data_IF_108963009927
#
_entry.id   IF_108963009927
#
_cell.length_a   1.000
_cell.length_b   1.000
_cell.length_c   1.000
_cell.angle_alpha   90.00
_cell.angle_beta   90.00
_cell.angle_gamma   90.00
#
_symmetry.space_group_name_H-M   'P 1'
#
loop_
_entity.id
_entity.type
_entity.pdbx_description
1 polymer ?
#
# COMPACT_ATOMS: atom_id res chain seq x y z
N UNK A 1 13.22 -12.29 -0.83
CA UNK A 1 13.15 -11.45 0.24
C UNK A 1 11.84 -11.22 0.54
N UNK A 2 12.16 -10.37 1.80
CA UNK A 2 10.74 -9.95 2.74
C UNK A 2 10.84 -8.66 3.04
N UNK A 3 9.89 -8.02 2.66
CA UNK A 3 9.84 -6.66 3.54
C UNK A 3 9.40 -6.80 5.19
N UNK A 4 9.50 -6.20 6.12
CA UNK A 4 8.65 -5.97 7.67
C UNK A 4 7.30 -5.48 7.80
N UNK A 5 6.92 -6.43 8.83
CA UNK A 5 5.47 -5.41 8.88
C UNK A 5 5.03 -4.32 9.22
N UNK A 6 6.69 -3.74 9.93
CA UNK A 6 6.43 -2.45 10.66
C UNK A 6 6.76 -1.50 9.26
N UNK A 7 7.90 -2.20 8.35
CA UNK A 7 7.91 -1.23 7.27
C UNK A 7 7.01 -1.06 6.05
N UNK A 8 6.39 -1.70 5.86
CA UNK A 8 5.19 -1.65 5.05
C UNK A 8 4.02 -1.00 6.04
N UNK A 9 3.82 -0.51 7.07
CA UNK A 9 3.19 0.16 8.14
C UNK A 9 3.55 1.53 7.95
N UNK A 10 4.86 1.70 7.97
CA UNK A 10 5.13 2.95 7.62
C UNK A 10 5.47 3.36 6.65
N UNK A 11 5.58 2.56 4.89
CA UNK A 11 5.15 3.06 3.84
C UNK A 11 3.57 3.16 3.58
N UNK A 12 2.97 2.74 4.31
CA UNK A 12 1.50 3.07 4.28
C UNK A 12 0.93 4.32 4.93
N UNK A 13 1.71 4.44 6.24
CA UNK A 13 1.21 6.08 6.70
C UNK A 13 1.57 7.07 6.04
N UNK A 14 3.23 7.25 5.01
CA UNK A 14 3.61 8.19 4.44
C UNK A 14 3.09 8.46 3.33
N UNK A 15 1.70 7.36 2.73
CA UNK A 15 1.18 7.62 1.76
C UNK A 15 0.20 7.93 1.99
N UNK A 16 -0.85 7.61 2.64
CA UNK A 16 -1.82 8.26 3.32
C UNK A 16 -1.74 9.52 4.07
N UNK A 17 -0.50 10.12 4.57
CA UNK A 17 -0.41 11.41 5.02
C UNK A 17 -0.13 12.42 3.89
N UNK A 18 -0.33 12.09 2.79
CA UNK A 18 0.37 12.62 1.50
C UNK A 18 -0.84 12.93 0.55
N UNK A 19 -1.50 12.24 1.15
CA UNK A 19 -3.29 12.65 0.89
C UNK A 19 -3.83 13.61 0.93
N UNK A 20 -3.26 14.45 2.10
CA UNK A 20 -3.79 15.49 3.21
C UNK A 20 -2.99 16.87 2.57
N UNK A 21 -1.81 16.58 2.97
CA UNK A 21 -0.54 17.45 3.17
C UNK A 21 0.22 17.12 2.68
N UNK A 22 1.10 18.09 1.94
CA UNK A 22 2.59 18.07 1.79
C UNK A 22 3.06 18.46 2.61
N UNK A 23 3.59 17.43 3.87
CA UNK A 23 4.21 18.13 4.91
C UNK A 23 5.57 17.30 5.09
N UNK A 24 6.61 18.22 5.29
CA UNK A 24 8.47 17.79 5.08
C UNK A 24 8.66 16.70 5.62
N UNK A 25 9.53 15.57 5.05
CA UNK A 25 9.78 13.93 5.61
C UNK A 25 9.72 14.33 7.73
N UNK A 26 11.06 15.11 7.95
CA UNK A 26 11.18 15.87 9.11
C UNK A 26 10.36 15.71 10.28
N UNK A 27 8.94 16.65 9.70
CA UNK A 27 7.98 16.86 10.51
C UNK A 27 6.65 15.36 11.01
N UNK A 28 6.99 14.45 10.12
CA UNK A 28 6.13 13.35 10.13
C UNK A 28 6.84 12.05 10.56
N UNK A 29 8.61 11.96 10.09
CA UNK A 29 9.33 11.05 11.09
C UNK A 29 9.46 11.00 11.97
N UNK A 30 9.28 11.88 13.09
CA UNK A 30 9.62 12.24 15.03
C UNK A 30 7.94 11.02 15.08
N UNK A 31 6.89 11.30 14.80
CA UNK A 31 5.57 10.86 14.96
C UNK A 31 5.44 8.89 14.74
N UNK A 32 6.24 9.25 14.11
CA UNK A 32 6.06 7.88 12.87
C UNK A 32 7.30 6.93 14.11
N UNK A 33 8.33 7.47 13.98
CA UNK A 33 9.24 6.52 14.84
C UNK A 33 8.61 5.88 16.04
N UNK A 34 8.00 7.32 16.90
CA UNK A 34 7.29 6.89 17.93
C UNK A 34 5.99 6.04 18.03
N UNK A 35 5.48 6.38 17.31
CA UNK A 35 4.01 5.12 17.37
C UNK A 35 4.63 4.16 16.41
N UNK A 36 5.02 3.84 15.68
CA UNK A 36 5.53 2.22 15.02
C UNK A 36 6.81 1.61 15.87
N UNK A 37 7.78 2.14 16.75
CA UNK A 37 8.97 2.20 17.01
C UNK A 37 9.68 1.21 16.32
N UNK A 38 10.17 2.33 15.14
CA UNK A 38 10.76 1.90 13.85
C UNK A 38 12.40 3.11 14.15
N UNK A 39 13.52 2.52 13.78
CA UNK A 39 14.28 3.34 13.44
C UNK A 39 14.31 4.71 12.35
N UNK A 40 15.02 5.83 12.57
CA UNK A 40 15.17 6.79 11.05
C UNK A 40 15.48 6.40 10.17
N UNK A 41 16.54 5.45 10.42
CA UNK A 41 16.74 4.79 8.98
C UNK A 41 15.48 3.98 7.84
N UNK A 42 14.96 3.43 9.01
CA UNK A 42 13.70 2.86 8.42
C UNK A 42 12.54 3.41 8.18
N UNK A 43 12.61 4.32 8.48
CA UNK A 43 11.56 5.58 7.98
C UNK A 43 12.20 6.35 6.87
N UNK A 44 13.37 6.37 6.36
CA UNK A 44 14.24 7.00 5.39
C UNK A 44 14.04 6.12 4.46
N UNK A 45 14.13 4.74 4.20
CA UNK A 45 14.23 3.60 3.12
C UNK A 45 12.44 3.37 3.17
N UNK A 46 11.29 3.83 3.52
CA UNK A 46 10.17 4.12 3.74
C UNK A 46 9.85 4.92 3.06
N UNK A 47 10.37 5.97 3.27
CA UNK A 47 9.93 7.85 2.27
C UNK A 47 10.48 6.93 0.91
N UNK A 48 11.95 6.33 0.74
CA UNK A 48 12.24 6.56 -0.68
C UNK A 48 10.88 5.57 -1.40
N UNK A 49 10.67 4.36 -0.57
CA UNK A 49 9.48 3.48 -1.22
C UNK A 49 8.52 4.33 -1.89
N UNK A 50 7.67 4.82 -0.71
CA UNK A 50 6.63 5.96 -0.60
C UNK A 50 6.87 7.03 -2.49
N UNK A 51 8.04 7.46 -2.92
CA UNK A 51 8.29 8.07 -3.47
C UNK A 51 8.26 7.52 -5.01
N UNK A 52 9.01 5.99 -5.35
CA UNK A 52 8.56 5.17 -6.49
C UNK A 52 6.92 4.59 -6.46
N UNK A 53 6.53 4.35 -5.23
CA UNK A 53 5.22 4.17 -5.10
C UNK A 53 4.55 5.43 -6.11
N UNK A 54 4.88 6.60 -5.59
CA UNK A 54 4.15 7.96 -6.19
C UNK A 54 4.40 8.29 -7.53
N UNK A 55 5.49 7.96 -7.95
CA UNK A 55 6.04 8.40 -9.28
C UNK A 55 5.35 7.34 -10.44
N UNK A 56 4.29 5.95 -9.52
CA UNK A 56 3.71 4.97 -10.38
C UNK A 56 2.26 5.50 -10.57
N UNK A 57 1.98 6.29 -9.93
CA UNK A 57 0.47 6.48 -9.58
C UNK A 57 -0.14 6.63 -10.95
N UNK A 58 -0.11 6.94 -11.55
CA UNK A 58 -1.12 7.15 -13.13
C UNK A 58 -1.46 5.16 -13.36
N UNK A 59 -0.42 4.64 -13.45
CA UNK A 59 -0.19 3.51 -13.97
C UNK A 59 -1.31 2.34 -12.69
N UNK A 60 -0.50 2.77 -11.48
CA UNK A 60 -1.20 1.99 -10.43
C UNK A 60 -2.47 2.05 -10.41
N UNK A 61 -3.01 3.62 -10.28
CA UNK A 61 -4.71 3.84 -10.42
C UNK A 61 -5.40 2.95 -11.56
N UNK A 62 -4.58 2.69 -12.86
CA UNK A 62 -5.16 2.37 -14.43
C UNK A 62 -5.64 1.01 -13.54
N UNK A 63 -4.94 0.07 -12.57
CA UNK A 63 -5.16 -1.16 -12.36
C UNK A 63 -6.51 -1.35 -11.50
N UNK A 64 -6.18 -0.42 -10.32
CA UNK A 64 -7.53 -0.16 -9.66
C UNK A 64 -8.64 0.14 -10.18
N UNK A 65 -8.42 1.49 -10.95
CA UNK A 65 -9.86 1.30 -11.56
C UNK A 65 -10.27 -0.03 -12.63
N UNK A 66 -9.67 -0.51 -13.27
CA UNK A 66 -9.52 -1.49 -14.24
C UNK A 66 -10.08 -2.86 -13.45
N UNK A 67 -9.71 -3.27 -12.14
CA UNK A 67 -9.84 -4.39 -10.70
C UNK A 67 -10.71 -4.06 -9.89
N UNK A 68 -11.36 -2.85 -9.71
CA UNK A 68 -12.18 -2.82 -8.92
C UNK A 68 -13.73 -2.10 -9.44
N UNK A 69 -14.23 -2.43 -10.95
CA UNK A 69 -15.15 -1.84 -11.46
C UNK A 69 -16.54 -2.53 -10.92
N UNK A 70 -16.14 -3.59 -11.06
CA UNK A 70 -17.15 -4.51 -10.24
C UNK A 70 -17.52 -4.42 -8.84
N UNK A 71 -17.11 -3.81 -7.83
CA UNK A 71 -16.95 -3.39 -6.98
C UNK A 71 -18.28 -2.19 -6.81
N UNK A 72 -19.26 -2.28 -6.10
CA UNK A 72 -20.43 -0.92 -6.27
C UNK A 72 -20.19 0.20 -5.57
N UNK A 73 -18.55 0.95 -5.76
CA UNK A 73 -18.24 1.81 -4.50
C UNK A 73 -17.73 3.14 -5.37
N UNK A 74 -18.45 3.94 -5.56
CA UNK A 74 -18.52 5.16 -5.98
C UNK A 74 -17.13 5.96 -6.10
N UNK A 75 -16.76 5.69 -4.62
CA UNK A 75 -15.30 6.19 -4.52
C UNK A 75 -14.23 5.06 -3.09
N UNK A 76 -13.66 4.47 -3.58
CA UNK A 76 -12.86 4.15 -2.96
C UNK A 76 -12.20 4.95 -1.87
N UNK A 77 -12.39 4.27 -0.51
CA UNK A 77 -11.79 5.21 1.01
C UNK A 77 -10.32 5.36 0.81
N UNK A 78 -9.67 6.09 1.48
CA UNK A 78 -8.36 6.61 1.52
C UNK A 78 -7.27 5.73 2.01
N UNK A 79 -7.85 4.68 3.36
CA UNK A 79 -6.95 3.55 3.41
C UNK A 79 -7.13 2.70 2.38
N UNK A 80 -8.51 2.72 1.85
CA UNK A 80 -8.30 1.26 1.20
C UNK A 80 -7.09 1.51 -0.44
N UNK A 81 -7.41 2.58 -0.43
CA UNK A 81 -6.75 3.70 -1.92
C UNK A 81 -5.60 3.07 -1.68
N UNK A 82 -4.67 3.56 -0.87
CA UNK A 82 -3.43 3.54 -0.02
C UNK A 82 -2.66 2.07 -0.14
N UNK A 83 -3.63 1.23 0.63
CA UNK A 83 -3.31 -0.27 0.92
C UNK A 83 -2.94 -0.85 -0.74
N UNK A 84 -4.07 -0.33 -1.44
CA UNK A 84 -4.07 -1.16 -2.85
C UNK A 84 -3.17 -0.77 -3.74
N UNK A 85 -2.53 0.30 -3.55
CA UNK A 85 -1.44 1.02 -3.88
C UNK A 85 -0.19 0.75 -3.64
N UNK A 86 0.09 0.11 -2.39
CA UNK A 86 1.16 0.00 -1.79
C UNK A 86 1.37 -1.49 -2.40
N UNK A 87 0.29 -2.47 -2.44
CA UNK A 87 0.01 -3.71 -2.57
C UNK A 87 0.52 -3.89 -4.38
N UNK A 88 0.14 -3.15 -5.08
CA UNK A 88 0.03 -3.35 -6.50
C UNK A 88 1.65 -3.28 -6.78
N UNK A 89 2.17 -1.79 -6.09
CA UNK A 89 3.44 -1.32 -6.76
C UNK A 89 4.14 -3.27 -5.66
N UNK A 90 4.21 -3.57 -4.77
CA UNK A 90 4.98 -4.72 -4.62
C UNK A 90 4.55 -5.83 -6.00
N UNK A 91 3.34 -6.21 -6.22
CA UNK A 91 3.07 -6.93 -6.97
C UNK A 91 3.66 -6.67 -8.30
N UNK A 92 4.06 -5.39 -9.01
CA UNK A 92 4.31 -5.25 -10.40
C UNK A 92 6.03 -5.12 -10.43
N UNK A 93 6.34 -4.08 -8.97
CA UNK A 93 8.09 -4.02 -8.97
C UNK A 93 9.13 -4.86 -7.70
N UNK A 94 8.17 -5.78 -6.99
CA UNK A 94 9.30 -6.51 -5.67
C UNK A 94 9.18 -8.02 -6.93
N UNK A 95 9.99 -8.48 -7.66
CA UNK A 95 9.50 -9.97 -8.40
C UNK A 95 10.01 -10.86 -6.88
N UNK A 96 10.85 -10.67 -6.26
CA UNK A 96 11.67 -12.00 -5.16
C UNK A 96 10.71 -11.84 -4.04
N UNK A 97 9.17 -10.89 -3.90
CA UNK A 97 8.19 -10.63 -2.84
C UNK A 97 6.92 -11.49 -3.33
N UNK A 98 6.78 -13.12 -2.71
CA UNK A 98 6.06 -13.94 -3.14
C UNK A 98 4.50 -13.01 -3.23
N UNK A 99 3.55 -13.43 -4.06
CA UNK A 99 2.08 -12.34 -4.07
C UNK A 99 1.52 -12.72 -2.82
N UNK A 100 1.97 -14.06 -2.21
CA UNK A 100 0.82 -14.42 -1.12
C UNK A 100 0.83 -13.77 -0.17
N UNK A 101 2.40 -13.11 0.04
CA UNK A 101 2.52 -12.20 1.52
C UNK A 101 2.25 -10.91 0.98
N UNK A 102 2.53 -10.42 -0.28
CA UNK A 102 1.69 -9.04 -0.26
C UNK A 102 0.43 -9.03 -0.32
N UNK A 103 -0.57 -10.29 -0.75
CA UNK A 103 -1.89 -9.84 -0.48
C UNK A 103 -2.28 -10.19 1.20
N UNK A 104 -1.15 -10.83 1.76
CA UNK A 104 -1.41 -11.25 3.49
C UNK A 104 -1.48 -9.81 4.06
N UNK A 105 0.05 -9.37 3.73
CA UNK A 105 -0.01 -8.27 4.32
C UNK A 105 -0.33 -7.02 4.10
N UNK A 106 -1.42 -6.58 2.78
CA UNK A 106 -2.16 -5.36 2.72
C UNK A 106 -3.44 -6.40 3.22
N UNK A 107 -3.74 -7.42 3.13
CA UNK A 107 -5.30 -7.36 4.39
C UNK A 107 -4.85 -7.30 5.94
N UNK A 108 -3.57 -7.63 6.22
CA UNK A 108 -3.14 -7.09 7.59
C UNK A 108 -3.35 -5.71 7.79
N UNK A 109 -2.98 -4.97 6.88
CA UNK A 109 -2.79 -3.37 6.80
C UNK A 109 -4.37 -2.82 7.11
N UNK A 110 -5.24 -3.44 5.68
CA UNK A 110 -6.51 -2.48 6.11
C UNK A 110 -7.06 -3.37 7.02
N UNK A 111 -7.38 -4.72 7.96
CA UNK A 111 -7.45 -4.97 8.84
C UNK A 111 -7.79 -3.97 10.55
N UNK A 112 -6.18 -3.35 10.07
CA UNK A 112 -5.96 -2.65 11.31
C UNK A 112 -6.34 -1.09 10.74
N UNK A 113 -6.57 -0.59 9.78
CA UNK A 113 -6.87 0.44 9.71
C UNK A 113 -8.25 1.27 8.91
N UNK A 114 -8.64 -0.11 8.35
CA UNK A 114 -10.23 0.34 7.28
C UNK A 114 -11.30 -1.07 8.57
N UNK A 115 -12.43 -1.49 7.67
CA UNK A 115 -13.52 -2.20 8.04
C UNK A 115 -12.80 -3.37 7.84
N UNK A 116 -13.98 -4.60 8.63
CA UNK A 116 -13.68 -5.85 7.65
C UNK A 116 -14.22 -6.57 6.82
N UNK A 117 -15.05 -5.64 5.69
CA UNK A 117 -15.43 -5.51 4.57
C UNK A 117 -14.32 -4.89 3.64
N UNK A 118 -13.34 -4.25 4.01
CA UNK A 118 -12.37 -3.97 3.50
C UNK A 118 -11.18 -4.82 3.25
N UNK A 119 -11.31 -5.64 4.31
CA UNK A 119 -10.50 -6.89 3.86
C UNK A 119 -10.46 -7.86 2.55
N UNK A 120 -11.81 -7.90 2.77
CA UNK A 120 -12.10 -9.00 1.35
C UNK A 120 -12.08 -8.10 0.05
N UNK A 121 -12.08 -7.04 -0.20
CA UNK A 121 -12.15 -6.02 -1.00
C UNK A 121 -10.51 -5.62 -1.64
N UNK A 122 -9.92 -5.55 -0.45
CA UNK A 122 -8.56 -5.37 -1.33
C UNK A 122 -8.03 -6.86 -1.24
N UNK A 123 -8.43 -7.77 -0.92
CA UNK A 123 -8.26 -9.37 -1.57
C UNK A 123 -8.43 -9.55 -2.85
N UNK A 124 -9.75 -9.36 -3.27
CA UNK A 124 -10.17 -9.76 -3.80
C UNK A 124 -9.82 -8.79 -5.38
N UNK A 125 -9.23 -7.90 -5.14
CA UNK A 125 -8.95 -6.24 -5.69
C UNK A 125 -7.21 -7.00 -6.49
N UNK A 126 -6.53 -7.06 -5.90
CA UNK A 126 -5.26 -7.27 -5.56
C UNK A 126 -5.12 -8.86 -6.38
N UNK A 127 -5.79 -10.32 -5.69
CA UNK A 127 -6.04 -11.34 -6.66
C UNK A 127 -6.26 -11.12 -8.23
N UNK A 128 -7.36 -10.32 -7.92
CA UNK A 128 -7.58 -10.02 -9.66
C UNK A 128 -6.48 -9.52 -10.58
N UNK A 129 -5.71 -8.30 -10.04
CA UNK A 129 -4.52 -7.75 -10.02
C UNK A 129 -3.05 -8.51 -10.52
N UNK A 130 -2.97 -9.27 -9.52
CA UNK A 130 -2.19 -10.60 -10.14
C UNK A 130 -2.47 -11.89 -11.15
N UNK A 131 -3.88 -12.00 -11.17
CA UNK A 131 -3.88 -12.48 -12.22
C UNK A 131 -4.04 -12.27 -13.76
N UNK A 132 -4.16 -10.68 -13.78
CA UNK A 132 -4.05 -9.91 -15.28
C UNK A 132 -2.18 -10.12 -15.40
N UNK A 133 -1.41 -9.80 -14.32
CA UNK A 133 -0.07 -9.83 -14.56
C UNK A 133 0.91 -10.81 -15.34
N UNK A 134 0.37 -12.02 -14.53
CA UNK A 134 0.60 -13.08 -14.76
C UNK A 134 -0.33 -13.97 -15.34
N UNK A 135 -0.39 -14.29 -16.77
CA UNK A 135 -1.76 -15.08 -17.26
C UNK A 135 -0.98 -16.46 -17.10
N UNK A 136 -1.73 -17.65 -16.80
CA UNK A 136 -1.48 -19.14 -16.88
C UNK A 136 -0.68 -19.34 -18.46
#
# INVERSE_FOLDING_TARGET
MSFPRKFREVVFQLLYSADFSQCPLEDIMAMIMEKVAVTKKVVREAYAMQQLITAREEEINALIKEHAQNYQVHRIPKVEYNVLRLGIYELLYCPDLPFKITISEAIRLSRKFATKESANFINAVLDSVYRSIKPC
#
